data_IF_480969725677
#
_entry.id   IF_480969725677
#
_cell.length_a   1.000
_cell.length_b   1.000
_cell.length_c   1.000
_cell.angle_alpha   90.00
_cell.angle_beta   90.00
_cell.angle_gamma   90.00
#
_symmetry.space_group_name_H-M   'P 1'
#
loop_
_entity.id
_entity.type
_entity.pdbx_description
1 polymer ?
#
# COMPACT_ATOMS: atom_id res chain seq x y z
N UNK A 1 2.16 -0.66 -8.01
CA UNK A 1 3.13 0.31 -7.68
C UNK A 1 4.47 -0.14 -6.67
N UNK A 2 5.61 0.10 -7.73
CA UNK A 2 7.10 -0.25 -6.82
C UNK A 2 7.93 0.04 -6.71
N UNK A 3 7.77 0.05 -5.05
CA UNK A 3 8.76 1.00 -4.16
C UNK A 3 9.72 -0.07 -3.55
N UNK A 4 9.16 -0.98 -2.57
CA UNK A 4 10.04 -1.92 -2.01
C UNK A 4 11.28 -2.92 -2.79
N UNK A 5 12.60 -3.06 -2.39
CA UNK A 5 13.76 -3.89 -2.79
C UNK A 5 14.10 -4.66 -1.96
N UNK A 6 15.13 -4.97 -1.85
CA UNK A 6 15.64 -6.08 -0.95
C UNK A 6 15.92 -5.58 0.29
N UNK A 7 16.61 -4.49 0.28
CA UNK A 7 16.98 -3.84 1.17
C UNK A 7 16.89 -2.26 1.56
N UNK A 8 15.48 -2.29 1.01
CA UNK A 8 14.91 -0.90 1.12
C UNK A 8 13.21 -0.80 1.14
N UNK A 9 12.49 -1.42 2.29
CA UNK A 9 10.82 -1.62 2.70
C UNK A 9 10.74 -0.38 3.41
N UNK A 10 10.58 -0.35 4.80
CA UNK A 10 10.04 0.64 5.48
C UNK A 10 10.90 1.93 5.66
N UNK A 11 12.59 1.92 5.15
CA UNK A 11 12.84 3.07 4.80
C UNK A 11 13.60 2.80 3.51
N UNK A 12 12.23 3.37 2.73
CA UNK A 12 12.20 3.84 1.35
C UNK A 12 13.14 5.40 0.50
N UNK A 13 13.81 6.06 1.89
CA UNK A 13 15.16 6.95 1.72
C UNK A 13 16.32 5.62 1.02
N UNK A 14 16.02 4.44 1.31
CA UNK A 14 17.15 3.54 0.41
C UNK A 14 16.99 3.41 -0.76
N UNK A 15 15.90 3.52 -1.47
CA UNK A 15 15.89 2.53 -2.62
C UNK A 15 16.59 3.08 -3.50
N UNK A 16 17.29 2.22 -4.25
CA UNK A 16 18.94 2.23 -5.07
C UNK A 16 18.33 1.95 -6.78
N UNK A 17 17.66 1.47 -6.96
CA UNK A 17 17.16 1.39 -8.55
C UNK A 17 17.10 2.82 -9.03
N UNK A 18 17.75 2.36 -10.31
CA UNK A 18 18.26 3.20 -10.75
C UNK A 18 17.79 4.03 -11.62
N UNK A 19 17.50 5.67 -12.05
CA UNK A 19 16.56 5.86 -13.17
C UNK A 19 17.93 6.91 -13.86
N UNK A 20 18.38 6.76 -15.30
CA UNK A 20 19.30 7.26 -15.83
C UNK A 20 18.47 8.25 -16.99
N UNK A 21 18.93 9.26 -17.34
CA UNK A 21 17.74 9.97 -18.83
C UNK A 21 19.11 9.61 -20.00
N UNK A 22 18.73 9.29 -20.75
CA UNK A 22 19.68 9.31 -22.23
C UNK A 22 19.39 10.58 -22.94
N UNK A 23 20.41 11.10 -23.82
CA UNK A 23 20.77 12.13 -24.70
C UNK A 23 19.60 12.73 -25.24
N UNK A 24 18.67 12.02 -25.45
CA UNK A 24 17.09 12.33 -26.30
C UNK A 24 16.05 12.95 -25.11
N UNK A 25 16.43 12.51 -24.18
CA UNK A 25 15.44 12.84 -23.10
C UNK A 25 14.65 11.73 -22.09
N UNK A 26 15.20 10.54 -23.14
CA UNK A 26 14.21 9.17 -22.31
C UNK A 26 14.60 9.06 -20.65
N UNK A 27 13.80 8.46 -19.79
CA UNK A 27 14.01 7.51 -18.95
C UNK A 27 14.59 6.45 -18.90
N UNK A 28 15.37 5.65 -18.76
CA UNK A 28 15.87 4.17 -18.73
C UNK A 28 15.95 4.01 -16.71
N UNK A 29 14.95 2.68 -16.47
CA UNK A 29 15.01 1.91 -15.32
C UNK A 29 15.97 0.77 -15.24
N UNK A 30 17.00 0.71 -14.09
CA UNK A 30 17.73 -0.15 -13.80
C UNK A 30 17.60 -0.78 -12.28
N UNK A 31 17.32 -2.13 -12.18
CA UNK A 31 17.54 -2.56 -11.12
C UNK A 31 16.48 -3.99 -10.26
N UNK A 32 15.72 -3.70 -9.00
CA UNK A 32 15.57 -4.76 -8.62
C UNK A 32 13.68 -4.42 -7.93
N UNK A 33 12.82 -4.76 -8.00
CA UNK A 33 12.09 -4.13 -7.00
C UNK A 33 11.20 -5.89 -6.75
N UNK A 34 10.83 -5.83 -5.18
CA UNK A 34 10.32 -6.71 -4.81
C UNK A 34 9.20 -6.68 -3.85
N UNK A 35 8.46 -8.05 -3.39
CA UNK A 35 7.23 -8.07 -3.42
C UNK A 35 5.98 -6.92 -3.80
N UNK A 36 5.64 -6.78 -5.12
CA UNK A 36 5.63 -5.96 -5.77
C UNK A 36 3.77 -6.39 -5.97
N UNK A 37 2.80 -6.37 -5.49
CA UNK A 37 1.49 -6.60 -5.18
C UNK A 37 1.16 -6.06 -6.96
N UNK A 38 0.74 -7.15 -7.45
CA UNK A 38 -0.36 -7.22 -9.06
C UNK A 38 1.11 -6.45 -9.47
N UNK A 39 2.67 -7.19 -9.24
CA UNK A 39 3.60 -7.23 -10.01
C UNK A 39 3.57 -7.43 -11.90
N UNK A 40 2.52 -8.15 -12.53
CA UNK A 40 2.16 -8.46 -13.70
C UNK A 40 1.19 -7.66 -14.18
N UNK A 41 1.61 -6.18 -13.48
CA UNK A 41 0.45 -5.17 -14.24
C UNK A 41 0.94 -4.88 -15.53
N UNK A 42 -0.12 -3.88 -16.72
CA UNK A 42 0.26 -3.38 -17.79
C UNK A 42 1.08 -2.24 -17.34
N UNK A 43 0.50 -1.30 -16.10
CA UNK A 43 0.78 0.03 -15.97
C UNK A 43 1.60 -0.09 -14.36
N UNK A 44 3.30 0.54 -14.74
CA UNK A 44 3.50 0.82 -12.88
C UNK A 44 3.53 1.72 -12.56
N UNK A 45 4.06 2.52 -11.26
CA UNK A 45 4.42 3.25 -10.54
C UNK A 45 5.62 3.04 -10.29
N UNK A 46 6.65 3.68 -10.37
CA UNK A 46 8.04 3.25 -9.86
C UNK A 46 8.61 4.20 -9.28
N UNK A 47 9.27 3.69 -7.92
CA UNK A 47 10.14 4.84 -7.40
C UNK A 47 11.65 4.54 -7.81
N UNK A 48 12.26 5.88 -8.28
CA UNK A 48 13.44 5.17 -8.44
C UNK A 48 14.39 6.67 -8.33
N UNK A 49 15.43 5.75 -8.01
CA UNK A 49 16.81 7.30 -7.72
C UNK A 49 17.42 7.91 -8.86
N UNK A 50 16.75 8.98 -9.41
CA UNK A 50 17.04 9.89 -10.35
C UNK A 50 18.38 10.82 -10.01
N UNK A 51 19.04 10.90 -9.15
CA UNK A 51 19.73 12.46 -8.13
C UNK A 51 21.42 11.29 -8.03
N UNK A 52 21.90 11.47 -9.12
CA UNK A 52 23.69 10.79 -8.07
C UNK A 52 23.86 11.42 -7.17
N UNK A 53 24.70 10.12 -6.24
CA UNK A 53 25.61 10.77 -5.41
C UNK A 53 24.56 11.17 -4.00
N UNK A 54 22.91 10.91 -4.53
CA UNK A 54 22.35 11.17 -3.18
C UNK A 54 22.00 9.72 -2.45
N UNK A 55 21.74 9.79 -1.15
CA UNK A 55 21.14 8.75 -0.35
C UNK A 55 19.60 8.95 0.65
N UNK A 56 19.16 10.15 0.21
CA UNK A 56 17.64 10.34 1.15
C UNK A 56 16.80 10.47 -0.03
N UNK A 57 15.54 10.70 0.51
CA UNK A 57 14.67 10.79 -0.07
C UNK A 57 13.97 11.65 -1.20
N UNK A 58 15.17 12.77 -1.49
CA UNK A 58 15.23 14.13 -2.10
C UNK A 58 15.79 13.72 -3.13
N UNK A 59 16.90 12.65 -3.76
CA UNK A 59 16.92 12.38 -4.71
C UNK A 59 16.12 10.74 -5.33
N UNK A 60 14.86 11.15 -4.97
CA UNK A 60 14.02 9.45 -5.68
C UNK A 60 12.74 10.22 -6.22
N UNK A 61 12.33 10.06 -7.50
CA UNK A 61 11.38 10.37 -8.07
C UNK A 61 10.68 8.83 -8.16
N UNK A 62 9.34 9.58 -9.04
CA UNK A 62 8.55 8.97 -9.50
C UNK A 62 8.20 8.73 -11.08
N UNK A 63 8.09 7.04 -11.43
CA UNK A 63 8.15 7.10 -13.18
C UNK A 63 6.95 6.31 -13.52
N UNK A 64 6.36 6.19 -14.22
CA UNK A 64 5.00 5.68 -14.91
C UNK A 64 5.93 4.52 -16.02
N UNK A 65 5.62 3.26 -16.01
CA UNK A 65 6.25 2.64 -16.89
C UNK A 65 5.32 1.41 -17.55
N UNK A 66 4.85 1.27 -18.53
CA UNK A 66 4.45 0.64 -19.66
C UNK A 66 5.27 -0.82 -19.89
N UNK A 67 4.46 -1.66 -19.59
CA UNK A 67 4.81 -3.30 -20.23
C UNK A 67 4.97 -3.57 -21.63
N UNK A 68 4.27 -2.62 -22.24
CA UNK A 68 4.60 -2.32 -23.50
C UNK A 68 5.71 -2.27 -24.21
N UNK A 69 6.38 -1.91 -23.41
CA UNK A 69 7.77 -0.77 -23.80
C UNK A 69 8.95 -2.04 -23.32
N UNK A 70 8.57 -2.89 -22.79
CA UNK A 70 9.12 -4.05 -22.38
C UNK A 70 10.95 -3.47 -21.21
N UNK A 71 11.68 -4.54 -21.47
CA UNK A 71 12.47 -4.05 -20.11
C UNK A 71 12.39 -4.55 -18.57
N UNK A 72 11.49 -5.19 -18.28
CA UNK A 72 11.20 -5.39 -17.09
C UNK A 72 10.83 -7.03 -17.55
N UNK A 73 11.02 -7.78 -16.40
CA UNK A 73 10.83 -9.09 -16.65
C UNK A 73 10.63 -9.85 -14.83
N UNK A 74 9.12 -10.34 -15.08
CA UNK A 74 8.53 -10.93 -13.63
C UNK A 74 9.65 -11.96 -12.79
N UNK A 75 10.67 -12.25 -12.14
CA UNK A 75 11.67 -13.00 -11.83
C UNK A 75 10.96 -13.97 -11.07
N UNK A 76 10.30 -13.97 -10.21
CA UNK A 76 10.00 -14.58 -9.28
C UNK A 76 7.81 -14.26 -8.69
N UNK A 77 7.06 -14.86 -8.18
CA UNK A 77 5.57 -14.59 -7.95
C UNK A 77 6.29 -15.26 -6.46
N UNK A 78 5.64 -14.55 -5.36
CA UNK A 78 5.87 -14.86 -4.42
C UNK A 78 4.95 -16.05 -3.98
N UNK A 79 4.87 -16.67 -2.94
CA UNK A 79 4.13 -18.05 -2.32
C UNK A 79 3.43 -17.16 -1.05
N UNK A 80 2.01 -16.74 -1.16
CA UNK A 80 1.42 -16.62 0.27
C UNK A 80 0.34 -17.18 0.76
N UNK A 81 0.30 -16.91 2.23
CA UNK A 81 -0.75 -17.34 3.31
C UNK A 81 -2.23 -16.96 2.60
N UNK A 82 -2.26 -16.06 1.88
CA UNK A 82 -3.66 -15.24 1.48
C UNK A 82 -3.20 -14.41 0.51
N UNK A 83 -4.79 -13.78 -0.56
CA UNK A 83 -4.83 -13.01 -1.73
C UNK A 83 -3.81 -13.37 -2.90
N UNK A 84 -4.36 -14.83 -3.09
CA UNK A 84 -3.96 -15.50 -4.09
C UNK A 84 -4.14 -15.06 -5.49
N UNK A 85 -5.29 -14.14 -5.88
CA UNK A 85 -5.47 -13.84 -6.69
C UNK A 85 -4.73 -12.68 -7.45
N UNK A 86 -3.65 -12.06 -6.21
CA UNK A 86 -2.92 -11.08 -6.85
C UNK A 86 -1.61 -10.78 -6.86
N UNK A 87 -0.83 -11.65 -7.85
CA UNK A 87 0.79 -12.03 -7.98
C UNK A 87 1.54 -10.79 -7.07
N UNK A 88 2.25 -11.51 -5.99
CA UNK A 88 3.22 -10.38 -5.17
C UNK A 88 4.73 -10.71 -5.79
N UNK A 89 5.11 -9.94 -6.93
CA UNK A 89 6.84 -10.72 -7.85
C UNK A 89 7.42 -9.45 -7.42
N UNK A 90 8.92 -10.32 -7.91
CA UNK A 90 9.97 -9.86 -7.93
C UNK A 90 10.18 -9.41 -9.31
N UNK A 91 10.64 -8.18 -9.44
CA UNK A 91 10.55 -7.34 -10.47
C UNK A 91 12.04 -7.00 -11.29
N UNK A 92 12.62 -7.46 -12.41
CA UNK A 92 13.89 -7.23 -12.33
C UNK A 92 14.18 -5.68 -13.89
N UNK A 93 14.59 -4.66 -13.94
CA UNK A 93 14.31 -3.56 -14.84
C UNK A 93 15.74 -3.41 -15.24
N UNK A 94 15.56 -3.92 -16.59
CA UNK A 94 16.86 -3.69 -17.63
C UNK A 94 16.86 -2.67 -18.72
N UNK A 95 17.24 -1.60 -18.37
CA UNK A 95 17.03 -0.46 -19.36
C UNK A 95 15.76 -0.05 -20.06
N UNK A 96 15.07 -0.30 -18.98
CA UNK A 96 13.49 -0.28 -18.84
C UNK A 96 13.05 1.33 -19.13
N UNK A 97 12.41 1.41 -20.39
CA UNK A 97 11.80 2.74 -20.93
C UNK A 97 10.95 3.37 -19.78
N UNK A 98 10.87 4.57 -19.49
CA UNK A 98 9.84 5.12 -18.49
C UNK A 98 9.67 6.18 -18.47
N UNK A 99 8.53 7.20 -18.02
CA UNK A 99 8.34 8.49 -18.22
C UNK A 99 8.43 9.12 -16.88
N UNK A 100 8.95 10.10 -16.57
CA UNK A 100 8.56 11.11 -15.30
C UNK A 100 7.09 11.47 -14.75
N UNK A 101 7.03 10.43 -13.59
CA UNK A 101 5.49 11.05 -13.18
C UNK A 101 5.97 12.55 -12.50
N UNK A 102 5.18 13.75 -13.07
CA UNK A 102 5.71 15.14 -12.22
C UNK A 102 6.66 15.47 -12.04
N UNK A 103 7.42 15.89 -10.88
CA UNK A 103 8.74 16.69 -10.97
C UNK A 103 9.69 15.49 -10.54
N UNK A 104 10.54 15.93 -10.76
CA UNK A 104 11.91 15.25 -10.28
C UNK A 104 12.43 15.47 -9.10
N UNK A 105 12.90 14.38 -7.94
CA UNK A 105 13.27 14.61 -6.39
C UNK A 105 11.74 14.72 -5.97
N UNK A 106 10.97 14.83 -6.13
CA UNK A 106 9.44 14.82 -5.32
C UNK A 106 8.80 13.45 -5.41
N UNK A 107 8.97 12.41 -5.79
CA UNK A 107 8.87 10.84 -6.12
C UNK A 107 8.61 10.22 -4.26
N UNK A 108 9.25 10.33 -3.40
CA UNK A 108 8.82 9.92 -1.89
C UNK A 108 7.85 10.93 -1.52
N UNK A 109 8.40 11.90 -1.08
CA UNK A 109 8.13 13.01 0.01
C UNK A 109 6.78 13.90 -0.27
N UNK A 110 6.02 13.95 -1.89
CA UNK A 110 5.04 14.27 -2.53
C UNK A 110 4.28 12.86 -2.92
N UNK A 111 4.59 12.19 -4.29
CA UNK A 111 3.71 11.37 -4.40
C UNK A 111 3.53 10.39 -4.16
N UNK A 112 4.59 9.79 -3.24
CA UNK A 112 4.35 8.14 -2.59
C UNK A 112 3.55 8.46 -1.85
N UNK A 113 4.17 9.67 -0.95
CA UNK A 113 3.13 10.16 0.69
C UNK A 113 1.75 10.35 0.33
N UNK A 114 1.45 11.42 -0.69
CA UNK A 114 0.28 11.07 -0.73
C UNK A 114 -0.94 9.90 -1.33
N UNK A 115 -0.26 8.68 -2.25
CA UNK A 115 -0.70 7.77 -2.43
C UNK A 115 -0.76 6.70 -1.16
N UNK A 116 -0.01 7.01 -0.62
CA UNK A 116 0.24 5.78 1.15
C UNK A 116 -0.80 6.16 1.69
N UNK A 117 -0.77 7.45 1.90
CA UNK A 117 -1.99 8.22 3.17
C UNK A 117 -3.10 7.66 2.64
N UNK A 118 -3.82 7.51 1.30
CA UNK A 118 -4.89 7.35 0.52
C UNK A 118 -5.06 5.72 0.82
N UNK A 119 -4.05 5.09 0.62
CA UNK A 119 -4.25 3.49 1.38
C UNK A 119 -4.50 3.15 2.45
N UNK A 120 -3.98 3.73 3.58
CA UNK A 120 -3.94 3.45 4.76
C UNK A 120 -5.68 3.27 5.11
N UNK A 121 -6.32 4.45 4.94
CA UNK A 121 -7.74 4.25 5.50
C UNK A 121 -8.28 3.12 5.08
N UNK A 122 -7.78 2.83 3.41
CA UNK A 122 -8.52 1.26 2.56
C UNK A 122 -8.08 0.59 3.58
N UNK A 123 -6.57 -0.01 4.07
CA UNK A 123 -6.20 -0.90 4.70
C UNK A 123 -6.99 -0.76 6.29
N UNK A 124 -7.08 -0.16 7.14
CA UNK A 124 -8.04 -0.03 8.13
C UNK A 124 -9.52 -0.74 7.94
N UNK A 125 -10.11 -0.34 6.82
CA UNK A 125 -11.05 -0.86 6.65
C UNK A 125 -11.64 -1.75 6.58
N UNK A 126 -10.53 -2.54 5.26
CA UNK A 126 -9.88 -4.10 5.16
C UNK A 126 -10.14 -5.09 6.79
N UNK A 127 -9.35 -4.22 7.23
CA UNK A 127 -8.88 -4.82 8.89
C UNK A 127 -10.07 -4.62 10.01
N UNK A 128 -11.05 -3.83 9.93
CA UNK A 128 -12.36 -3.92 10.50
C UNK A 128 -13.30 -5.03 9.82
N UNK A 129 -13.16 -4.69 8.27
CA UNK A 129 -14.32 -6.26 7.68
C UNK A 129 -13.57 -7.65 7.57
N UNK A 130 -12.45 -8.05 8.43
CA UNK A 130 -11.88 -9.26 8.47
C UNK A 130 -11.87 -9.43 9.81
N UNK A 131 -12.10 -8.42 10.82
CA UNK A 131 -12.26 -8.58 12.16
C UNK A 131 -13.46 -8.71 12.54
N UNK A 132 -14.90 -8.54 11.59
CA UNK A 132 -16.26 -8.63 11.56
C UNK A 132 -16.27 -9.75 11.44
N UNK A 133 -15.82 -10.34 10.31
CA UNK A 133 -16.03 -12.04 9.94
C UNK A 133 -15.68 -13.00 10.56
N UNK A 134 -14.33 -12.48 11.63
CA UNK A 134 -13.69 -13.78 12.11
C UNK A 134 -15.04 -13.47 13.63
N UNK A 135 -15.16 -12.50 14.18
CA UNK A 135 -16.58 -11.95 15.29
C UNK A 135 -17.59 -12.66 14.78
N UNK A 136 -17.86 -12.71 13.86
CA UNK A 136 -19.71 -13.57 13.54
C UNK A 136 -19.20 -15.17 13.36
N UNK A 137 -17.69 -15.62 12.83
CA UNK A 137 -17.87 -17.15 13.05
C UNK A 137 -17.87 -17.86 14.46
N UNK A 138 -16.63 -16.84 14.75
CA UNK A 138 -16.62 -17.33 16.30
C UNK A 138 -17.68 -17.02 17.36
N UNK A 139 -18.72 -16.11 16.91
CA UNK A 139 -19.77 -16.16 17.45
C UNK A 139 -21.08 -17.09 17.86
N UNK A 140 -21.09 -17.27 15.93
CA UNK A 140 -21.59 -18.83 15.77
C UNK A 140 -21.33 -19.97 16.58
N UNK A 141 -20.01 -20.37 16.26
CA UNK A 141 -19.72 -21.44 16.91
C UNK A 141 -19.78 -21.49 18.24
N UNK A 142 -19.51 -20.21 19.08
CA UNK A 142 -19.89 -20.48 20.36
C UNK A 142 -21.10 -20.60 20.71
N UNK A 143 -22.33 -19.73 20.01
CA UNK A 143 -23.53 -20.69 20.72
C UNK A 143 -23.83 -22.06 20.03
N UNK A 144 -23.75 -22.96 19.15
CA UNK A 144 -23.88 -24.02 18.60
C UNK A 144 -22.93 -25.36 19.35
N UNK A 145 -21.44 -24.68 19.60
CA UNK A 145 -20.73 -25.79 20.31
C UNK A 145 -21.23 -26.16 21.81
N UNK A 146 -21.48 -27.15 22.34
CA UNK A 146 -22.19 -27.66 23.41
C UNK A 146 -20.91 -28.13 24.31
N UNK A 147 -20.43 -28.30 25.39
CA UNK A 147 -19.57 -28.95 26.60
C UNK A 147 -20.56 -28.95 27.46
N UNK A 148 -20.78 -30.21 28.19
CA UNK A 148 -21.81 -30.52 29.65
C UNK A 148 -23.14 -29.60 29.33
N UNK A 149 -23.67 -30.32 28.62
CA UNK A 149 -24.94 -29.70 27.75
C UNK A 149 -24.89 -28.27 27.78
N UNK A 150 -24.10 -27.24 27.82
CA UNK A 150 -24.27 -25.89 27.80
C UNK A 150 -23.35 -25.70 26.60
N UNK A 151 -24.13 -24.31 25.98
CA UNK A 151 -23.25 -23.63 24.70
C UNK A 151 -22.04 -22.85 25.15
N UNK A 152 -20.86 -23.17 24.49
CA UNK A 152 -19.86 -22.73 25.48
C UNK A 152 -19.76 -21.14 25.73
N UNK A 153 -20.42 -20.72 24.50
CA UNK A 153 -20.43 -18.99 25.12
C UNK A 153 -21.29 -18.64 26.25
N UNK A 154 -21.84 -19.71 27.58
CA UNK A 154 -22.22 -19.33 28.30
C UNK A 154 -21.16 -19.20 29.65
N UNK A 155 -19.98 -20.12 29.34
CA UNK A 155 -18.75 -20.05 29.98
C UNK A 155 -18.15 -18.60 30.23
N UNK A 156 -17.83 -18.36 31.39
CA UNK A 156 -16.99 -17.10 31.62
C UNK A 156 -16.25 -16.64 30.71
N UNK A 157 -14.90 -17.72 30.65
CA UNK A 157 -13.63 -17.65 30.02
C UNK A 157 -14.17 -17.41 28.00
N UNK A 158 -14.88 -17.83 27.81
CA UNK A 158 -15.27 -17.87 26.29
C UNK A 158 -16.14 -16.27 25.84
N UNK A 159 -16.93 -16.29 27.04
CA UNK A 159 -17.80 -14.94 27.63
C UNK A 159 -16.93 -13.69 27.30
N UNK A 160 -15.65 -13.94 27.91
CA UNK A 160 -15.15 -12.83 27.86
C UNK A 160 -14.28 -12.20 26.54
N UNK A 161 -14.12 -13.63 26.20
CA UNK A 161 -12.72 -13.84 24.73
C UNK A 161 -13.56 -12.67 23.82
N UNK A 162 -15.01 -13.10 23.39
CA UNK A 162 -16.14 -12.83 22.24
C UNK A 162 -16.63 -11.38 22.51
N UNK A 163 -16.74 -10.92 24.28
CA UNK A 163 -16.96 -9.60 24.40
C UNK A 163 -15.92 -8.48 24.07
N UNK A 164 -14.40 -8.71 24.28
CA UNK A 164 -13.16 -7.95 24.01
C UNK A 164 -13.63 -8.12 22.82
N UNK A 165 -13.55 -8.88 21.91
CA UNK A 165 -13.75 -9.04 20.23
C UNK A 165 -14.54 -8.16 19.96
N UNK A 166 -15.46 -8.08 20.14
CA UNK A 166 -16.67 -7.12 19.77
C UNK A 166 -16.47 -5.78 20.13
N UNK A 167 -16.09 -5.86 21.56
CA UNK A 167 -15.62 -3.85 21.95
C UNK A 167 -14.32 -3.56 21.43
N UNK A 168 -13.70 -4.29 20.76
CA UNK A 168 -12.19 -3.99 19.89
C UNK A 168 -12.79 -3.60 18.57
N UNK A 169 -13.70 -4.75 17.77
CA UNK A 169 -14.20 -4.15 16.95
C UNK A 169 -14.86 -2.77 16.62
N UNK A 170 -16.44 -2.61 17.62
CA UNK A 170 -17.11 -1.45 17.81
C UNK A 170 -16.24 -0.15 17.40
N UNK A 171 -14.94 -0.02 18.60
CA UNK A 171 -13.89 1.06 19.09
C UNK A 171 -13.24 1.22 17.32
N UNK A 172 -13.01 -0.27 16.74
CA UNK A 172 -12.24 0.36 15.60
C UNK A 172 -12.98 1.01 14.54
N UNK A 173 -14.10 0.32 14.72
CA UNK A 173 -15.11 0.98 13.25
C UNK A 173 -15.45 2.17 13.54
N UNK A 174 -15.49 2.40 14.77
CA UNK A 174 -15.71 4.16 15.39
C UNK A 174 -14.55 5.04 14.66
N UNK A 175 -13.39 4.67 15.37
CA UNK A 175 -12.54 5.21 14.80
C UNK A 175 -12.05 5.54 13.40
N UNK A 176 -12.36 4.20 12.60
CA UNK A 176 -12.39 4.29 10.85
C UNK A 176 -12.92 5.43 10.61
N UNK A 177 -14.54 5.14 11.12
CA UNK A 177 -16.04 6.20 10.36
C UNK A 177 -15.19 7.72 10.49
N UNK A 178 -14.98 8.21 11.95
CA UNK A 178 -14.31 9.67 12.19
C UNK A 178 -13.04 9.66 11.49
N UNK A 179 -12.07 9.15 11.29
CA UNK A 179 -11.14 8.61 10.17
C UNK A 179 -11.33 9.53 9.32
N UNK A 180 -11.93 8.79 8.41
CA UNK A 180 -12.07 9.17 7.06
C UNK A 180 -13.35 10.24 6.84
N UNK A 181 -14.38 10.69 8.07
CA UNK A 181 -14.99 12.01 7.98
C UNK A 181 -13.91 12.88 7.93
N UNK A 182 -12.92 13.00 8.37
CA UNK A 182 -12.06 13.94 8.59
C UNK A 182 -10.83 13.91 7.39
N UNK A 183 -10.82 12.68 6.62
CA UNK A 183 -10.33 13.24 5.40
C UNK A 183 -10.51 13.55 4.39
N UNK A 184 -12.34 13.07 4.42
CA UNK A 184 -13.03 14.01 3.33
C UNK A 184 -13.17 15.33 3.36
N UNK A 185 -13.42 16.16 4.90
CA UNK A 185 -13.17 17.49 5.13
C UNK A 185 -11.64 17.95 5.02
N UNK A 186 -10.98 17.60 5.28
CA UNK A 186 -9.31 17.50 4.73
C UNK A 186 -8.83 17.75 3.53
N UNK A 187 -9.30 16.80 2.47
CA UNK A 187 -9.46 16.99 0.95
C UNK A 187 -10.30 18.40 0.48
N UNK A 188 -11.52 18.42 0.91
CA UNK A 188 -12.51 19.90 1.07
C UNK A 188 -11.69 20.97 0.82
N UNK A 189 -10.93 20.82 2.18
CA UNK A 189 -10.45 22.31 2.33
C UNK A 189 -8.98 22.71 1.91
N UNK A 190 -8.52 21.32 1.39
CA UNK A 190 -6.83 21.55 0.14
C UNK A 190 -8.01 22.20 -1.39
N UNK A 191 -8.72 21.80 -1.17
CA UNK A 191 -9.42 21.96 -3.03
C UNK A 191 -9.88 23.34 -2.69
N UNK A 192 -10.25 23.93 -2.11
CA UNK A 192 -10.74 25.29 -1.65
C UNK A 192 -9.43 26.02 -1.38
N UNK A 193 -8.64 25.60 -0.89
CA UNK A 193 -7.14 26.83 -0.58
C UNK A 193 -6.64 26.42 -2.37
N UNK A 194 -6.47 25.52 -2.92
CA UNK A 194 -6.08 25.51 -4.13
C UNK A 194 -6.58 26.75 -5.37
N UNK A 195 -7.90 26.41 -5.20
CA UNK A 195 -8.61 27.45 -5.61
C UNK A 195 -8.37 29.18 -5.70
N UNK A 196 -8.23 29.33 -4.32
CA UNK A 196 -8.17 30.47 -3.99
C UNK A 196 -6.62 30.81 -4.46
N UNK A 197 -6.17 29.96 -4.55
CA UNK A 197 -4.32 30.45 -4.55
C UNK A 197 -4.42 30.96 -6.23
N UNK A 198 -5.45 29.72 -7.14
CA UNK A 198 -5.23 30.31 -8.46
C UNK A 198 -5.83 31.24 -8.74
N UNK A 199 -6.98 32.07 -8.37
CA UNK A 199 -7.75 33.06 -8.34
C UNK A 199 -6.88 34.73 -7.70
N UNK A 200 -5.60 34.86 -7.09
CA UNK A 200 -4.72 35.53 -6.94
C UNK A 200 -3.72 35.35 -7.91
#
# INVERSE_FOLDING_TARGET
MDLTEPDAGSDLQRVMLKATQDEDGTWRLNGVKRFITNGDSDIHLVLARSEEGTRDGRGLSMFIYDKRDGGVTVRHIEHKLGIHGSPTCELVYKNAKAELCGSTRLGLIKYVMALMNGARLGIAAQSVGVSQAAYDEALKYARERKQFDTAIVKFPAVYDMIARIKAKLDAGRSILYQTARYVDIYKALEDISRERKLST
#
